data_IF_507331701336
#
_entry.id   IF_507331701336
#
_cell.length_a   1.000
_cell.length_b   1.000
_cell.length_c   1.000
_cell.angle_alpha   90.00
_cell.angle_beta   90.00
_cell.angle_gamma   90.00
#
_symmetry.space_group_name_H-M   'P 1'
#
loop_
_entity.id
_entity.type
_entity.pdbx_description
1 polymer ?
#
# COMPACT_ATOMS: atom_id res chain seq x y z
N UNK A 1 20.74 22.03 -99.72
CA UNK A 1 22.23 22.27 -98.74
C UNK A 1 22.53 22.93 -97.40
N UNK A 2 22.50 24.23 -97.90
CA UNK A 2 22.04 24.90 -96.50
C UNK A 2 21.18 25.19 -95.70
N UNK A 3 20.13 24.76 -95.62
CA UNK A 3 19.32 24.81 -94.41
C UNK A 3 19.36 23.28 -93.06
N UNK A 4 20.17 21.99 -93.76
CA UNK A 4 20.85 21.37 -93.41
C UNK A 4 21.94 21.38 -91.98
N UNK A 5 22.54 22.59 -92.70
CA UNK A 5 24.36 22.50 -92.50
C UNK A 5 23.67 24.36 -91.08
N UNK A 6 22.60 25.08 -91.10
CA UNK A 6 22.15 25.81 -89.63
C UNK A 6 21.63 25.16 -89.10
N UNK A 7 21.09 24.32 -89.04
CA UNK A 7 20.13 23.24 -88.31
C UNK A 7 21.00 22.22 -87.18
N UNK A 8 22.18 21.61 -88.48
CA UNK A 8 23.35 20.88 -87.39
C UNK A 8 24.18 22.24 -86.08
N UNK A 9 24.38 23.28 -87.05
CA UNK A 9 25.16 24.74 -86.08
C UNK A 9 24.57 24.95 -84.73
N UNK A 10 23.07 25.03 -84.99
CA UNK A 10 22.22 24.82 -83.35
C UNK A 10 22.00 23.94 -82.51
N UNK A 11 22.19 22.75 -83.64
CA UNK A 11 21.70 21.50 -82.24
C UNK A 11 23.02 21.08 -82.07
N UNK A 12 24.60 21.87 -82.36
CA UNK A 12 25.78 21.76 -81.75
C UNK A 12 25.77 22.35 -80.62
N UNK A 13 25.52 23.84 -81.13
CA UNK A 13 25.87 24.76 -79.69
C UNK A 13 24.77 24.38 -78.69
N UNK A 14 23.79 23.69 -78.70
CA UNK A 14 22.55 23.17 -77.78
C UNK A 14 23.42 22.10 -77.55
N UNK A 15 23.99 21.42 -78.08
CA UNK A 15 24.64 20.52 -77.03
C UNK A 15 25.65 20.78 -76.12
N UNK A 16 26.41 21.95 -76.65
CA UNK A 16 27.44 22.28 -75.76
C UNK A 16 27.04 22.71 -74.89
N UNK A 17 25.85 23.85 -75.22
CA UNK A 17 24.63 24.58 -73.63
C UNK A 17 24.37 23.55 -72.75
N UNK A 18 23.86 22.48 -73.27
CA UNK A 18 23.66 21.83 -71.97
C UNK A 18 24.39 20.63 -71.41
N UNK A 19 25.51 20.17 -72.02
CA UNK A 19 26.56 19.74 -71.48
C UNK A 19 27.69 20.77 -70.41
N UNK A 20 27.78 21.78 -70.27
CA UNK A 20 28.34 23.25 -69.39
C UNK A 20 26.90 23.45 -68.49
N UNK A 21 25.74 22.95 -68.76
CA UNK A 21 24.77 22.89 -67.70
C UNK A 21 25.12 21.68 -66.99
N UNK A 22 24.89 20.99 -67.62
CA UNK A 22 24.77 19.40 -66.76
C UNK A 22 26.17 19.45 -66.36
N UNK A 23 27.51 19.93 -66.54
CA UNK A 23 29.20 20.01 -65.55
C UNK A 23 28.72 20.99 -64.19
N UNK A 24 28.16 22.20 -64.51
CA UNK A 24 27.54 22.86 -63.97
C UNK A 24 26.91 22.43 -62.64
N UNK A 25 25.69 21.80 -62.98
CA UNK A 25 24.97 20.69 -61.86
C UNK A 25 25.36 19.63 -61.18
N UNK A 26 26.42 19.00 -61.78
CA UNK A 26 27.19 17.91 -60.86
C UNK A 26 28.11 18.72 -60.10
N UNK A 27 29.14 19.95 -60.44
CA UNK A 27 29.26 20.86 -59.65
C UNK A 27 28.91 21.17 -57.85
N UNK A 28 27.63 21.55 -58.37
CA UNK A 28 26.69 21.96 -57.60
C UNK A 28 25.62 21.39 -56.61
N UNK A 29 25.64 19.77 -57.09
CA UNK A 29 25.09 18.66 -56.51
C UNK A 29 26.63 18.26 -55.78
N UNK A 30 27.78 18.27 -55.81
CA UNK A 30 28.87 17.87 -55.27
C UNK A 30 29.33 18.37 -54.30
N UNK A 31 29.48 19.89 -53.93
CA UNK A 31 29.16 21.26 -53.28
C UNK A 31 28.03 20.39 -52.30
N UNK A 32 26.90 20.56 -52.32
CA UNK A 32 25.62 20.51 -51.24
C UNK A 32 25.60 19.01 -51.00
N UNK A 33 26.53 18.03 -51.57
CA UNK A 33 26.64 16.61 -50.70
C UNK A 33 27.69 16.82 -50.21
N UNK A 34 28.87 17.63 -49.88
CA UNK A 34 29.77 17.99 -48.92
C UNK A 34 29.14 18.82 -47.87
N UNK A 35 28.18 19.81 -48.31
CA UNK A 35 27.66 20.69 -47.27
C UNK A 35 26.77 19.56 -46.37
N UNK A 36 25.76 18.50 -46.67
CA UNK A 36 25.23 17.81 -46.02
C UNK A 36 26.07 16.88 -45.43
N UNK A 37 27.14 15.99 -45.76
CA UNK A 37 28.26 15.23 -44.82
C UNK A 37 28.31 16.11 -43.70
N UNK A 38 28.72 17.45 -43.84
CA UNK A 38 29.78 18.29 -42.91
C UNK A 38 28.52 18.26 -41.67
N UNK A 39 26.83 18.83 -42.15
CA UNK A 39 25.84 18.90 -41.09
C UNK A 39 25.83 17.49 -40.51
N UNK A 40 25.46 16.54 -41.25
CA UNK A 40 25.52 15.35 -40.61
C UNK A 40 26.57 14.73 -39.15
N UNK A 41 27.75 15.31 -39.82
CA UNK A 41 28.94 14.98 -38.53
C UNK A 41 28.90 15.83 -37.74
N UNK A 42 27.94 17.27 -37.92
CA UNK A 42 28.43 18.17 -36.65
C UNK A 42 26.91 17.64 -35.85
N UNK A 43 25.95 17.23 -36.61
CA UNK A 43 24.65 16.91 -35.66
C UNK A 43 24.45 15.10 -34.92
N UNK A 44 25.75 14.25 -35.52
CA UNK A 44 25.83 13.70 -34.40
C UNK A 44 27.17 13.58 -33.34
N UNK A 45 27.64 15.07 -33.27
CA UNK A 45 28.96 15.40 -32.46
C UNK A 45 27.81 16.13 -31.66
N UNK A 46 26.83 17.07 -31.81
CA UNK A 46 25.80 17.21 -31.21
C UNK A 46 25.08 16.61 -30.06
N UNK A 47 24.36 15.15 -30.69
CA UNK A 47 23.89 14.34 -30.13
C UNK A 47 24.28 13.35 -29.08
N UNK A 48 25.44 13.17 -29.45
CA UNK A 48 26.81 12.85 -28.10
C UNK A 48 27.21 13.48 -27.31
N UNK A 49 26.96 14.74 -27.23
CA UNK A 49 26.70 15.98 -25.92
C UNK A 49 25.74 15.79 -25.59
N UNK A 50 24.63 15.87 -26.04
CA UNK A 50 23.26 15.82 -25.49
C UNK A 50 23.03 14.03 -24.53
N UNK A 51 23.45 12.99 -25.15
CA UNK A 51 23.71 11.90 -24.30
C UNK A 51 24.21 12.09 -22.96
N UNK A 52 25.96 12.75 -23.45
CA UNK A 52 26.39 13.08 -22.16
C UNK A 52 25.57 14.06 -20.92
N UNK A 53 24.90 14.83 -21.34
CA UNK A 53 24.32 15.44 -20.53
C UNK A 53 23.23 15.23 -19.82
N UNK A 54 22.34 14.36 -20.30
CA UNK A 54 21.13 13.92 -19.71
C UNK A 54 21.67 12.55 -18.81
N UNK A 55 22.81 11.95 -19.60
CA UNK A 55 23.53 11.02 -18.22
C UNK A 55 24.38 11.65 -17.11
N UNK A 56 24.39 12.82 -17.53
CA UNK A 56 25.12 13.79 -16.01
C UNK A 56 23.72 14.16 -14.78
N UNK A 57 22.83 14.65 -16.01
CA UNK A 57 21.93 14.97 -15.39
C UNK A 57 20.86 14.05 -14.22
N UNK A 58 20.98 12.54 -15.12
CA UNK A 58 20.15 11.47 -14.18
C UNK A 58 21.21 10.97 -13.32
N UNK A 59 22.60 11.00 -13.33
CA UNK A 59 22.73 10.42 -12.20
C UNK A 59 23.56 11.82 -11.09
N UNK A 60 23.05 12.93 -11.11
CA UNK A 60 22.99 13.73 -10.47
C UNK A 60 21.62 13.58 -9.50
N UNK A 61 20.54 13.24 -10.18
CA UNK A 61 19.27 12.75 -9.68
C UNK A 61 19.20 12.01 -8.43
N UNK A 62 20.02 10.37 -8.78
CA UNK A 62 20.12 9.47 -8.87
C UNK A 62 20.55 9.70 -7.17
N UNK A 63 22.44 10.65 -7.53
CA UNK A 63 22.45 10.92 -6.08
C UNK A 63 21.90 12.08 -4.65
N UNK A 64 20.99 12.90 -4.80
CA UNK A 64 20.23 13.80 -4.85
C UNK A 64 19.20 12.58 -4.02
N UNK A 65 18.17 11.57 -4.60
CA UNK A 65 17.48 10.66 -3.72
C UNK A 65 18.50 9.90 -2.96
N UNK A 66 19.21 9.31 -3.54
CA UNK A 66 20.14 8.82 -1.94
C UNK A 66 20.38 9.30 -0.87
N UNK A 67 20.67 10.74 -0.99
CA UNK A 67 20.78 11.28 0.08
C UNK A 67 19.48 11.94 0.72
N UNK A 68 18.61 11.85 -0.14
CA UNK A 68 17.09 11.95 0.85
C UNK A 68 16.27 10.91 1.44
N UNK A 69 16.65 9.59 0.49
CA UNK A 69 16.53 8.45 1.41
C UNK A 69 17.01 8.07 2.37
N UNK A 70 18.64 8.20 2.36
CA UNK A 70 19.23 7.95 3.50
C UNK A 70 19.03 9.06 4.84
N UNK A 71 18.42 10.74 4.54
CA UNK A 71 18.11 10.79 5.79
C UNK A 71 16.85 11.01 5.94
N UNK A 72 15.82 10.20 5.11
CA UNK A 72 14.69 9.40 5.74
C UNK A 72 14.72 8.53 6.70
N UNK A 73 15.58 7.52 6.29
CA UNK A 73 16.11 6.51 7.11
C UNK A 73 16.71 6.73 8.16
N UNK A 74 17.81 7.59 8.72
CA UNK A 74 18.18 8.54 9.60
C UNK A 74 16.52 8.89 10.41
N UNK A 75 16.04 9.58 10.43
CA UNK A 75 15.02 10.43 10.92
C UNK A 75 13.90 9.22 11.54
N UNK A 76 13.49 8.01 10.77
CA UNK A 76 12.62 6.59 11.14
C UNK A 76 14.03 6.28 12.01
N UNK A 77 14.94 6.42 12.34
CA UNK A 77 15.79 5.44 13.16
C UNK A 77 15.70 6.17 14.63
N UNK A 78 15.55 7.68 14.34
CA UNK A 78 15.70 8.85 15.86
C UNK A 78 14.10 8.48 15.69
N UNK A 79 13.07 8.29 15.53
CA UNK A 79 11.82 7.86 15.74
C UNK A 79 11.56 6.73 16.71
N UNK A 80 12.11 6.04 16.05
CA UNK A 80 11.98 4.47 16.63
C UNK A 80 12.99 4.71 17.86
N UNK A 81 13.85 4.84 18.12
CA UNK A 81 15.05 5.59 19.43
C UNK A 81 13.78 5.90 20.60
N UNK A 82 13.34 7.13 20.11
CA UNK A 82 12.13 7.76 20.90
C UNK A 82 11.16 7.07 21.12
N UNK A 83 10.43 6.28 20.35
CA UNK A 83 9.54 5.54 20.33
C UNK A 83 9.86 4.53 21.39
N UNK A 84 10.99 3.82 21.53
CA UNK A 84 11.59 2.76 22.54
C UNK A 84 11.73 3.82 23.48
N UNK A 85 12.11 4.62 24.14
CA UNK A 85 12.78 5.25 25.15
C UNK A 85 11.32 5.10 26.08
N UNK A 86 10.31 6.34 25.36
CA UNK A 86 9.02 6.50 25.75
C UNK A 86 8.04 4.90 26.45
N UNK A 87 8.21 3.74 25.39
CA UNK A 87 7.90 2.75 25.64
C UNK A 87 8.29 1.63 26.91
N UNK A 88 10.18 2.41 26.84
CA UNK A 88 10.69 1.67 28.10
C UNK A 88 10.42 2.81 29.87
N UNK A 89 9.94 4.27 29.11
CA UNK A 89 9.54 4.90 30.71
C UNK A 89 8.05 4.37 30.93
N UNK A 90 6.83 4.37 29.68
CA UNK A 90 5.82 3.65 30.19
C UNK A 90 6.17 1.79 30.55
N UNK A 91 6.84 1.39 30.41
CA UNK A 91 6.80 -0.11 30.56
C UNK A 91 7.89 -0.30 32.12
N UNK A 92 8.66 0.57 32.48
CA UNK A 92 9.02 0.63 34.10
C UNK A 92 8.14 0.45 35.02
N UNK A 93 6.76 1.42 34.76
CA UNK A 93 6.07 2.01 36.01
C UNK A 93 4.52 0.85 35.62
N UNK A 94 4.86 -0.19 35.12
CA UNK A 94 3.79 -1.08 35.12
C UNK A 94 4.13 -2.62 34.98
N UNK A 95 3.78 -3.19 35.52
CA UNK A 95 4.52 -4.76 35.73
C UNK A 95 4.26 -5.45 34.44
N UNK A 96 5.22 -5.64 33.66
CA UNK A 96 5.32 -6.02 32.20
C UNK A 96 5.09 -7.72 32.20
N UNK A 97 4.41 -7.94 33.03
CA UNK A 97 4.51 -9.65 33.04
C UNK A 97 2.79 -10.13 32.57
N UNK A 98 1.64 -9.36 32.74
CA UNK A 98 0.51 -9.47 32.26
C UNK A 98 0.16 -8.35 31.12
N UNK A 99 0.94 -7.28 30.63
CA UNK A 99 0.79 -6.62 29.28
C UNK A 99 1.54 -7.24 28.22
N UNK A 100 2.46 -8.60 28.57
CA UNK A 100 2.89 -8.85 27.50
C UNK A 100 1.85 -10.01 26.27
N UNK A 101 0.52 -10.28 27.53
CA UNK A 101 -0.36 -11.08 27.04
C UNK A 101 -1.81 -10.52 26.30
N UNK A 102 -1.28 -9.08 26.67
CA UNK A 102 -2.51 -8.27 26.03
C UNK A 102 -2.08 -6.93 24.91
N UNK A 103 -2.73 -6.60 24.04
CA UNK A 103 -2.55 -5.60 23.06
C UNK A 103 -3.89 -5.08 22.34
N UNK A 104 -3.64 -4.43 21.50
CA UNK A 104 -4.50 -3.47 20.95
C UNK A 104 -5.21 -5.00 20.08
N UNK A 105 -6.44 -4.43 19.63
CA UNK A 105 -7.03 -5.25 18.92
C UNK A 105 -6.86 -5.95 17.38
N UNK A 106 -6.00 -5.24 16.83
CA UNK A 106 -5.41 -5.15 15.54
C UNK A 106 -4.10 -5.69 15.47
N UNK A 107 -3.28 -6.00 16.84
CA UNK A 107 -2.10 -6.86 16.96
C UNK A 107 -2.81 -8.50 17.65
N UNK A 108 -4.02 -8.33 17.81
CA UNK A 108 -4.55 -9.63 18.74
C UNK A 108 -5.63 -10.57 17.33
N UNK A 109 -5.36 -9.75 16.10
CA UNK A 109 -6.34 -11.07 15.24
C UNK A 109 -5.72 -10.55 13.63
N UNK A 110 -6.25 -10.86 13.28
CA UNK A 110 -5.72 -10.79 11.65
C UNK A 110 -6.49 -11.70 10.67
N UNK A 111 -7.72 -10.70 9.29
CA UNK A 111 -8.55 -11.24 8.26
C UNK A 111 -8.04 -12.76 7.50
N UNK A 112 -9.17 -13.59 7.51
CA UNK A 112 -8.15 -14.38 6.76
C UNK A 112 -8.57 -14.62 5.45
N UNK A 113 -8.81 -13.31 4.30
CA UNK A 113 -8.32 -12.86 3.15
C UNK A 113 -8.41 -11.72 2.92
N UNK A 114 -7.98 -11.29 2.22
CA UNK A 114 -7.48 -9.40 1.90
C UNK A 114 -8.48 -8.78 1.33
N UNK A 115 -9.76 -9.64 0.56
CA UNK A 115 -10.85 -9.27 0.33
C UNK A 115 -11.92 -8.51 1.61
N UNK A 116 -11.45 -9.18 2.45
CA UNK A 116 -12.11 -8.95 4.00
C UNK A 116 -11.83 -8.08 4.81
N UNK A 117 -10.77 -7.36 4.46
CA UNK A 117 -10.24 -6.23 4.94
C UNK A 117 -10.38 -5.20 5.29
N UNK A 118 -11.53 -4.43 4.16
CA UNK A 118 -11.79 -3.56 4.43
C UNK A 118 -13.18 -4.09 5.24
N UNK A 119 -14.09 -4.40 5.03
CA UNK A 119 -15.00 -4.67 5.77
C UNK A 119 -14.63 -4.96 7.01
N UNK A 120 -14.05 -6.20 7.54
CA UNK A 120 -13.16 -6.22 9.16
C UNK A 120 -12.91 -4.70 9.41
N UNK A 121 -12.20 -4.06 8.96
CA UNK A 121 -11.91 -2.79 9.38
C UNK A 121 -13.09 -1.89 9.77
N UNK A 122 -14.21 -1.40 8.91
CA UNK A 122 -14.92 -1.00 8.85
C UNK A 122 -15.90 -1.11 10.46
N UNK A 123 -15.98 -2.60 10.91
CA UNK A 123 -16.91 -3.32 11.43
C UNK A 123 -15.93 -2.84 12.85
N UNK A 124 -14.74 -2.69 12.99
CA UNK A 124 -14.08 -2.84 14.20
C UNK A 124 -13.78 -1.72 14.73
N UNK A 125 -13.92 -0.63 13.21
CA UNK A 125 -13.89 0.63 13.59
C UNK A 125 -12.89 1.72 14.68
N UNK A 126 -13.67 1.67 15.68
CA UNK A 126 -12.67 2.52 17.03
C UNK A 126 -12.12 1.55 17.74
N UNK A 127 -12.17 0.60 18.30
CA UNK A 127 -12.38 -0.28 18.47
C UNK A 127 -10.86 -1.42 18.23
N UNK A 128 -10.65 -0.97 16.86
CA UNK A 128 -9.29 -1.55 15.98
C UNK A 128 -7.91 -1.21 16.86
N UNK A 129 -8.55 0.03 17.79
CA UNK A 129 -7.17 0.28 18.53
C UNK A 129 -7.39 0.35 20.23
N UNK A 130 -8.65 -0.15 20.42
CA UNK A 130 -8.67 -0.57 21.92
C UNK A 130 -7.82 -1.58 22.75
N UNK A 131 -7.30 -1.40 23.54
CA UNK A 131 -6.47 -2.35 24.02
C UNK A 131 -7.19 -3.23 24.88
N UNK A 132 -7.29 -4.56 25.03
CA UNK A 132 -7.69 -5.78 25.37
C UNK A 132 -6.69 -6.13 26.45
N UNK A 133 -7.25 -6.51 27.80
CA UNK A 133 -6.89 -6.63 29.61
C UNK A 133 -7.53 -8.16 29.58
N UNK A 134 -6.52 -8.37 30.58
CA UNK A 134 -7.17 -9.48 31.11
C UNK A 134 -8.34 -9.04 32.32
N UNK A 135 -7.61 -8.06 33.13
CA UNK A 135 -8.66 -7.83 34.55
C UNK A 135 -9.42 -6.20 34.50
N UNK A 136 -9.84 -6.47 35.44
CA UNK A 136 -10.61 -4.56 35.75
C UNK A 136 -9.63 -4.25 36.08
N UNK A 137 -9.23 -4.86 37.28
CA UNK A 137 -8.12 -3.90 38.02
C UNK A 137 -7.06 -3.23 37.51
N UNK A 138 -6.63 -3.98 36.34
CA UNK A 138 -5.31 -3.43 35.72
C UNK A 138 -5.94 -2.36 34.73
N UNK A 139 -6.66 -2.14 34.51
CA UNK A 139 -7.62 -0.77 34.00
C UNK A 139 -7.58 0.07 34.74
N UNK A 140 -8.01 0.25 35.94
CA UNK A 140 -8.11 1.37 36.89
C UNK A 140 -6.99 1.73 36.97
N UNK A 141 -5.71 0.88 37.60
CA UNK A 141 -3.94 1.24 37.78
C UNK A 141 -3.91 2.18 36.36
N UNK A 142 -3.96 1.64 35.26
CA UNK A 142 -3.26 1.89 34.10
C UNK A 142 -4.03 3.50 33.84
N UNK A 143 -5.45 3.71 34.26
CA UNK A 143 -5.73 4.73 33.71
C UNK A 143 -5.51 5.74 34.47
N UNK A 144 -4.82 5.36 35.87
CA UNK A 144 -4.69 6.43 36.71
C UNK A 144 -3.24 6.73 36.75
N UNK A 145 -2.29 5.82 36.04
CA UNK A 145 -1.40 5.91 35.61
C UNK A 145 -1.45 6.90 34.02
N UNK A 146 -2.25 6.90 33.72
CA UNK A 146 -2.29 7.71 32.25
C UNK A 146 -2.82 9.31 32.66
N UNK A 147 -3.69 9.42 33.26
CA UNK A 147 -3.97 10.95 34.19
C UNK A 147 -2.73 10.93 34.69
N UNK A 148 -2.00 11.05 35.51
CA UNK A 148 -1.07 11.60 36.25
C UNK A 148 0.08 11.76 35.34
N UNK A 149 0.06 11.64 34.30
CA UNK A 149 0.81 11.74 33.15
C UNK A 149 0.43 12.25 32.00
N UNK A 150 -0.99 13.04 31.98
CA UNK A 150 -1.37 13.57 31.30
C UNK A 150 -1.59 12.91 30.11
N UNK A 151 -1.53 11.54 29.58
CA UNK A 151 -1.58 10.90 28.31
C UNK A 151 -3.33 10.87 27.85
N UNK A 152 -3.14 10.92 26.46
CA UNK A 152 -4.55 10.40 25.53
C UNK A 152 -5.30 9.75 26.24
N UNK A 153 -6.55 10.11 26.30
CA UNK A 153 -7.22 8.89 26.69
C UNK A 153 -7.78 7.62 25.58
N UNK A 154 -7.10 6.43 26.26
CA UNK A 154 -7.35 5.21 25.13
C UNK A 154 -8.76 3.98 25.88
N UNK A 155 -8.77 3.53 24.84
CA UNK A 155 -10.08 2.50 25.12
C UNK A 155 -9.89 1.28 25.57
N UNK A 156 -10.00 0.91 26.54
CA UNK A 156 -9.97 -0.70 27.55
C UNK A 156 -11.27 -1.28 27.14
N UNK A 157 -10.89 -2.77 27.11
CA UNK A 157 -11.45 -4.09 26.53
C UNK A 157 -11.27 -4.98 27.95
N UNK A 158 -11.55 -5.05 29.21
CA UNK A 158 -11.44 -6.08 30.66
C UNK A 158 -12.16 -7.12 30.12
N UNK A 159 -11.23 -8.69 30.11
CA UNK A 159 -11.96 -9.57 29.67
C UNK A 159 -12.97 -10.01 30.49
N UNK A 160 -12.44 -10.01 31.68
CA UNK A 160 -13.16 -10.40 32.85
C UNK A 160 -14.74 -9.79 32.85
N UNK A 161 -14.68 -8.56 33.20
CA UNK A 161 -16.10 -7.67 33.17
C UNK A 161 -16.96 -7.42 31.27
N UNK A 162 -16.11 -7.38 30.57
CA UNK A 162 -17.05 -7.16 28.98
C UNK A 162 -17.86 -8.20 29.27
N UNK A 163 -19.05 -7.20 28.49
CA UNK A 163 -20.45 -8.18 28.59
C UNK A 163 -20.78 -7.96 27.00
N UNK A 164 -21.10 -9.07 26.86
CA UNK A 164 -21.01 -9.46 25.56
C UNK A 164 -22.14 -9.93 25.27
N UNK A 165 -23.53 -10.01 24.04
CA UNK A 165 -24.30 -10.02 23.52
C UNK A 165 -24.13 -11.12 23.23
N UNK A 166 -24.32 -12.35 23.05
CA UNK A 166 -24.10 -14.03 22.42
C UNK A 166 -24.62 -13.78 20.95
N UNK A 167 -23.87 -14.62 20.40
CA UNK A 167 -23.77 -14.69 18.69
C UNK A 167 -25.61 -15.16 18.46
N UNK A 168 -26.16 -15.20 17.87
CA UNK A 168 -27.52 -15.32 17.56
C UNK A 168 -27.41 -16.53 16.69
N UNK A 169 -26.99 -17.88 17.22
CA UNK A 169 -27.12 -18.65 16.84
C UNK A 169 -27.60 -19.06 15.07
N UNK A 170 -29.52 -18.51 14.96
CA UNK A 170 -29.86 -18.25 14.03
C UNK A 170 -28.84 -17.76 12.37
N UNK A 171 -28.21 -16.92 12.72
CA UNK A 171 -27.76 -16.40 11.97
C UNK A 171 -26.33 -17.14 11.42
N UNK A 172 -26.31 -18.25 11.95
CA UNK A 172 -25.43 -19.16 11.23
C UNK A 172 -26.18 -20.19 10.14
N UNK A 173 -27.52 -20.56 10.76
CA UNK A 173 -28.52 -21.29 9.79
C UNK A 173 -28.73 -20.38 8.67
N UNK A 174 -28.26 -18.70 8.66
CA UNK A 174 -28.64 -18.16 7.17
C UNK A 174 -28.13 -19.15 6.02
N UNK A 175 -28.04 -20.07 5.53
CA UNK A 175 -27.36 -20.89 4.30
C UNK A 175 -27.67 -20.23 3.19
N UNK A 176 -28.86 -19.33 3.03
CA UNK A 176 -29.10 -19.06 1.38
C UNK A 176 -29.29 -17.12 2.17
N UNK A 177 -28.34 -17.04 1.29
CA UNK A 177 -27.78 -16.75 0.34
C UNK A 177 -26.22 -17.22 0.88
N UNK A 178 -25.97 -17.92 -0.23
CA UNK A 178 -24.21 -18.47 0.15
C UNK A 178 -22.67 -17.67 0.39
N UNK A 179 -23.13 -16.42 0.04
CA UNK A 179 -21.98 -15.18 -0.14
C UNK A 179 -22.56 -14.32 1.53
N UNK A 180 -23.01 -14.55 2.41
CA UNK A 180 -22.80 -14.21 3.62
C UNK A 180 -22.49 -14.89 5.23
N UNK A 181 -21.66 -13.96 6.01
CA UNK A 181 -20.61 -14.99 6.56
C UNK A 181 -20.81 -13.84 7.86
N UNK A 182 -20.86 -14.48 9.02
CA UNK A 182 -20.33 -13.53 10.69
C UNK A 182 -19.28 -13.30 10.80
N UNK A 183 -18.86 -12.16 10.63
CA UNK A 183 -17.45 -11.24 10.73
C UNK A 183 -16.30 -12.01 11.76
N UNK A 184 -16.78 -12.55 12.68
CA UNK A 184 -16.26 -13.31 13.31
C UNK A 184 -15.37 -14.57 12.92
N UNK A 185 -16.40 -15.01 11.80
CA UNK A 185 -15.67 -15.96 10.95
C UNK A 185 -14.67 -15.88 10.19
N UNK A 186 -14.69 -14.59 9.60
CA UNK A 186 -13.95 -14.37 8.46
C UNK A 186 -12.55 -13.61 9.15
N UNK A 187 -11.76 -13.36 10.59
CA UNK A 187 -11.02 -13.17 11.46
C UNK A 187 -10.67 -14.19 11.78
N UNK A 188 -9.04 -14.50 12.04
CA UNK A 188 -8.31 -15.49 13.05
C UNK A 188 -7.88 -14.72 14.70
N UNK A 189 -8.19 -15.80 15.11
CA UNK A 189 -7.49 -15.24 16.51
C UNK A 189 -7.48 -16.03 17.66
N UNK A 190 -7.48 -15.86 18.64
CA UNK A 190 -6.84 -16.69 19.25
C UNK A 190 -8.39 -16.89 20.83
N UNK A 191 -9.04 -18.14 21.35
CA UNK A 191 -9.91 -18.25 21.55
C UNK A 191 -9.96 -17.44 23.29
N UNK A 192 -8.69 -16.97 23.78
CA UNK A 192 -9.01 -16.24 24.93
C UNK A 192 -9.56 -14.63 24.57
N UNK A 193 -9.65 -14.12 23.12
CA UNK A 193 -9.78 -12.78 23.07
C UNK A 193 -11.22 -13.15 22.56
N UNK A 194 -11.71 -13.94 22.00
CA UNK A 194 -13.34 -14.36 21.91
C UNK A 194 -14.14 -12.90 22.12
N UNK A 195 -14.11 -13.14 23.79
CA UNK A 195 -15.29 -11.92 24.46
C UNK A 195 -14.45 -10.58 23.77
N UNK A 196 -13.61 -10.49 23.80
CA UNK A 196 -13.38 -8.67 22.97
C UNK A 196 -13.69 -8.55 21.67
N UNK A 197 -13.55 -10.09 20.51
CA UNK A 197 -14.01 -9.79 19.26
C UNK A 197 -15.71 -9.37 18.81
N UNK A 198 -16.01 -10.55 19.91
CA UNK A 198 -17.35 -10.50 19.79
C UNK A 198 -18.17 -8.88 20.32
N UNK A 199 -17.96 -8.57 21.57
CA UNK A 199 -18.07 -7.06 22.11
C UNK A 199 -17.81 -6.15 20.80
N UNK A 200 -16.85 -5.88 19.98
CA UNK A 200 -16.19 -5.17 19.23
C UNK A 200 -17.11 -5.27 17.70
N UNK A 201 -16.98 -6.51 17.12
CA UNK A 201 -17.92 -6.81 16.12
C UNK A 201 -19.65 -7.16 16.23
N UNK A 202 -19.73 -7.18 17.56
CA UNK A 202 -21.58 -7.95 17.90
C UNK A 202 -21.82 -9.13 16.62
N UNK A 203 -22.67 -9.56 16.44
CA UNK A 203 -23.09 -9.89 15.54
C UNK A 203 -23.52 -9.33 14.52
N UNK A 204 -22.45 -8.82 13.76
CA UNK A 204 -22.05 -8.71 12.31
C UNK A 204 -21.67 -9.40 11.58
N UNK A 205 -22.86 -9.52 10.48
CA UNK A 205 -22.48 -10.08 9.07
C UNK A 205 -21.71 -9.77 7.71
N UNK A 206 -20.52 -10.15 7.35
CA UNK A 206 -20.51 -9.72 6.42
C UNK A 206 -20.67 -10.36 4.58
N UNK A 207 -21.12 -9.28 3.48
CA UNK A 207 -21.45 -9.92 2.54
C UNK A 207 -20.69 -9.41 1.23
N UNK A 208 -20.76 -9.90 0.11
CA UNK A 208 -20.05 -9.91 -1.01
C UNK A 208 -20.62 -8.55 -1.82
N UNK A 209 -21.85 -8.08 -1.59
CA UNK A 209 -22.65 -7.21 -2.56
C UNK A 209 -22.97 -6.17 -1.70
N UNK A 210 -23.59 -4.87 -2.20
CA UNK A 210 -24.72 -3.91 -1.49
C UNK A 210 -25.72 -3.96 -1.49
N UNK A 211 -25.98 -4.47 -2.69
CA UNK A 211 -27.43 -4.82 -2.55
C UNK A 211 -27.86 -5.97 -1.99
N UNK A 212 -27.11 -7.21 -1.77
CA UNK A 212 -27.55 -8.36 -0.78
C UNK A 212 -27.25 -7.84 0.53
N UNK A 213 -26.56 -7.21 0.64
CA UNK A 213 -26.14 -6.53 2.64
C UNK A 213 -27.25 -5.65 2.26
N UNK A 214 -27.92 -4.94 1.85
CA UNK A 214 -29.67 -4.36 2.44
C UNK A 214 -30.81 -4.71 2.48
N UNK A 215 -30.88 -6.20 1.68
CA UNK A 215 -31.45 -7.06 1.78
C UNK A 215 -31.03 -7.64 2.90
N UNK A 216 -30.13 -8.20 3.78
CA UNK A 216 -29.65 -8.76 5.02
C UNK A 216 -30.14 -8.06 6.26
N UNK A 217 -29.77 -6.62 6.00
CA UNK A 217 -29.85 -5.63 7.07
C UNK A 217 -31.17 -5.25 7.65
N UNK A 218 -32.11 -5.43 6.57
CA UNK A 218 -33.76 -4.51 6.43
C UNK A 218 -34.87 -5.13 6.52
N UNK A 219 -34.43 -6.36 4.69
CA UNK A 219 -35.78 -7.12 4.48
C UNK A 219 -35.94 -8.73 5.25
N UNK A 220 -35.44 -9.09 6.07
CA UNK A 220 -35.38 -10.31 7.16
C UNK A 220 -36.90 -9.88 7.86
N UNK A 221 -38.06 -10.83 7.56
CA UNK A 221 -39.04 -10.09 8.52
C UNK A 221 -38.79 -10.14 10.24
N UNK A 222 -38.02 -10.80 10.09
CA UNK A 222 -37.80 -11.42 11.96
C UNK A 222 -37.00 -10.27 12.74
N UNK A 223 -35.67 -9.97 12.42
CA UNK A 223 -35.10 -9.15 12.88
C UNK A 223 -33.92 -7.82 11.82
N UNK A 224 -33.74 -6.72 12.44
CA UNK A 224 -32.78 -5.98 12.05
C UNK A 224 -31.65 -6.68 12.02
N UNK A 225 -30.53 -6.47 10.75
CA UNK A 225 -28.99 -6.90 11.32
C UNK A 225 -27.61 -6.20 11.01
N UNK A 226 -26.72 -5.80 11.41
CA UNK A 226 -25.86 -5.29 11.28
C UNK A 226 -25.00 -6.01 10.45
N UNK A 227 -24.89 -5.37 8.98
CA UNK A 227 -24.14 -6.02 7.74
C UNK A 227 -23.16 -5.18 6.80
N UNK A 228 -22.27 -5.24 6.87
CA UNK A 228 -21.18 -4.59 5.65
C UNK A 228 -21.02 -5.46 4.35
N UNK A 229 -20.64 -4.72 3.43
CA UNK A 229 -20.44 -5.13 2.03
C UNK A 229 -18.75 -5.26 2.22
N UNK A 230 -17.97 -5.96 1.46
CA UNK A 230 -16.48 -5.82 1.04
C UNK A 230 -16.50 -4.94 0.51
N UNK A 231 -17.15 -4.05 0.04
CA UNK A 231 -16.59 -2.41 -0.19
C UNK A 231 -16.40 -1.23 0.74
N UNK A 232 -17.18 -2.08 1.93
CA UNK A 232 -16.89 -1.42 3.32
C UNK A 232 -18.03 -0.26 3.72
N UNK A 233 -19.05 -0.72 2.83
CA UNK A 233 -20.80 -0.09 3.30
C UNK A 233 -21.56 -0.70 4.22
N UNK A 234 -20.99 -0.08 5.23
CA UNK A 234 -21.70 -0.74 6.46
C UNK A 234 -23.47 -0.43 6.63
N UNK A 235 -24.58 -1.34 6.95
CA UNK A 235 -25.87 -1.14 7.26
C UNK A 235 -26.07 -1.95 8.91
N UNK A 236 -26.35 -0.43 9.28
CA UNK A 236 -26.88 -0.15 10.97
C UNK A 236 -27.85 -0.89 11.31
N UNK A 237 -28.60 -1.80 12.56
CA UNK A 237 -29.62 -1.89 13.00
C UNK A 237 -30.59 -0.50 13.29
N UNK A 238 -29.88 0.23 12.75
CA UNK A 238 -30.86 1.61 13.18
C UNK A 238 -31.14 2.92 12.00
N UNK A 239 -30.78 2.09 10.95
CA UNK A 239 -31.25 2.63 9.54
C UNK A 239 -29.95 3.27 9.11
N UNK A 240 -29.08 3.37 9.90
CA UNK A 240 -27.74 3.96 9.40
C UNK A 240 -27.10 3.64 8.65
N UNK A 241 -26.82 3.82 7.51
CA UNK A 241 -25.50 3.52 6.29
C UNK A 241 -25.01 4.46 6.06
N UNK A 242 -23.35 3.73 6.10
CA UNK A 242 -21.86 4.57 6.40
C UNK A 242 -21.25 4.04 5.66
N UNK A 243 -20.47 4.76 4.25
CA UNK A 243 -19.80 4.38 3.19
C UNK A 243 -18.81 5.36 3.28
N UNK A 244 -18.09 4.66 2.21
CA UNK A 244 -17.34 6.12 0.81
C UNK A 244 -16.08 7.09 1.56
N UNK A 245 -15.25 6.54 3.28
CA UNK A 245 -14.41 7.42 3.52
C UNK A 245 -13.05 6.83 2.90
N UNK A 246 -12.54 8.59 2.35
CA UNK A 246 -11.05 7.92 2.29
C UNK A 246 -10.31 7.31 3.19
N UNK A 247 -10.44 7.63 4.55
CA UNK A 247 -9.73 7.18 5.83
C UNK A 247 -10.01 5.53 6.09
N UNK A 248 -11.15 5.20 5.38
CA UNK A 248 -11.43 3.79 5.35
C UNK A 248 -10.91 2.69 4.51
N UNK A 249 -10.28 3.34 3.26
CA UNK A 249 -9.52 3.41 2.55
C UNK A 249 -7.98 3.03 2.65
N UNK A 250 -7.69 4.09 3.51
CA UNK A 250 -6.24 4.06 4.46
C UNK A 250 -5.84 3.03 5.18
N UNK A 251 -6.87 3.41 6.43
CA UNK A 251 -6.72 2.20 7.76
C UNK A 251 -6.73 0.60 7.60
N UNK A 252 -6.77 0.29 6.16
CA UNK A 252 -6.90 -1.55 5.96
C UNK A 252 -5.09 -1.63 5.34
N UNK A 253 -4.16 -0.59 5.29
CA UNK A 253 -2.96 -0.83 5.17
C UNK A 253 -1.82 -1.50 6.66
N UNK A 254 -2.67 -1.07 7.91
CA UNK A 254 -2.08 -1.29 8.93
C UNK A 254 -2.39 -3.03 8.66
N UNK A 255 -2.93 -3.54 8.25
CA UNK A 255 -2.58 -5.25 8.36
C UNK A 255 -1.80 -5.72 7.15
N UNK A 256 -1.55 -4.98 6.26
CA UNK A 256 -0.39 -5.23 5.07
C UNK A 256 0.78 -4.93 5.84
N UNK A 257 1.46 -3.83 6.79
CA UNK A 257 2.69 -3.09 7.78
C UNK A 257 2.24 -4.25 9.08
N UNK A 258 1.22 -4.78 8.79
CA UNK A 258 1.65 -5.73 10.47
C UNK A 258 1.59 -7.27 9.83
N UNK A 259 1.40 -7.46 8.75
CA UNK A 259 1.67 -8.78 7.61
C UNK A 259 3.40 -8.24 7.31
N UNK A 260 3.60 -7.39 6.95
CA UNK A 260 5.25 -7.38 6.66
C UNK A 260 5.99 -7.48 7.75
N UNK A 261 5.48 -6.64 8.62
CA UNK A 261 6.52 -6.93 10.13
C UNK A 261 6.57 -9.07 11.04
N UNK A 262 5.80 -9.12 10.44
CA UNK A 262 5.74 -10.85 11.08
C UNK A 262 6.21 -11.20 10.11
N UNK A 263 6.35 -10.98 8.67
CA UNK A 263 7.60 -11.46 7.69
C UNK A 263 9.01 -11.23 7.74
N UNK A 264 9.42 -9.67 8.18
CA UNK A 264 10.36 -9.60 8.82
C UNK A 264 11.05 -10.54 9.51
N UNK A 265 10.34 -10.27 10.90
CA UNK A 265 10.88 -10.81 12.13
C UNK A 265 10.63 -12.97 11.79
N UNK A 266 10.20 -13.38 10.80
CA UNK A 266 10.30 -14.58 10.55
C UNK A 266 11.65 -14.34 9.61
N UNK A 267 11.17 -13.43 8.36
CA UNK A 267 13.78 -13.82 8.00
C UNK A 267 14.40 -13.41 8.99
N UNK A 268 14.44 -12.52 9.65
CA UNK A 268 15.04 -12.37 10.60
C UNK A 268 15.60 -14.18 11.86
N UNK A 269 14.41 -14.69 11.95
CA UNK A 269 14.87 -16.09 12.85
C UNK A 269 15.42 -16.69 12.14
N UNK A 270 14.53 -16.52 10.66
CA UNK A 270 15.43 -18.03 9.81
C UNK A 270 16.93 -17.42 9.35
N UNK A 271 17.23 -16.34 9.40
CA UNK A 271 18.26 -15.71 9.31
C UNK A 271 19.39 -16.38 10.43
N UNK A 272 19.39 -16.29 11.60
CA UNK A 272 19.81 -16.26 12.56
C UNK A 272 20.03 -18.33 12.69
N UNK A 273 18.86 -18.74 13.15
CA UNK A 273 18.85 -20.39 12.79
C UNK A 273 19.98 -20.63 11.49
N UNK A 274 20.11 -20.31 10.33
CA UNK A 274 20.74 -20.40 9.53
C UNK A 274 22.47 -20.40 9.70
N UNK A 275 22.31 -18.71 10.27
CA UNK A 275 24.15 -18.78 10.76
C UNK A 275 24.72 -19.57 12.13
N UNK A 276 23.52 -20.05 12.89
CA UNK A 276 23.65 -21.51 13.42
C UNK A 276 24.05 -22.56 13.24
N UNK A 277 23.29 -22.66 11.89
CA UNK A 277 23.71 -24.05 11.23
C UNK A 277 25.06 -23.46 10.37
N UNK A 278 25.47 -23.06 9.84
CA UNK A 278 26.85 -22.64 9.14
C UNK A 278 27.75 -22.59 9.94
N UNK A 279 28.29 -22.08 11.15
CA UNK A 279 28.96 -22.86 12.55
C UNK A 279 28.89 -23.85 13.03
N UNK A 280 27.88 -24.47 12.96
CA UNK A 280 28.08 -26.45 13.00
C UNK A 280 28.36 -27.05 12.32
N UNK A 281 29.01 -26.70 10.79
CA UNK A 281 29.39 -27.20 9.65
C UNK A 281 30.75 -26.76 9.78
N UNK A 282 31.14 -25.23 10.62
CA UNK A 282 32.97 -25.15 10.25
C UNK A 282 33.63 -25.71 11.53
N UNK A 283 32.89 -26.99 12.54
CA UNK A 283 33.18 -27.17 13.22
C UNK A 283 33.37 -28.67 13.66
#
# INVERSE_FOLDING_TARGET
MTQFSEEYDLIDRQQQVDKTNLEQEQISQKDHMARIKQTVLCFEELNGKIDKLEFNEKQTNVQLLEKDVSQGRKRCAELEEELDQVNKEIGESFDLIEMKQYGRLIDLCEPNHKRCQLAITKVLGRNMDSIVVGHETTVQSYLHYMKEHRYEPERFLPLDYIKVTLVNEQLHELQEPKNVKHVLDVIKYDKQYYKALLYACGNALVCDNDEDTRKFAYESESQKNKVVSLNGTLFSKSDIISGGSSELKARPKRWDEKHLDALRLRKDKLFDEYKEQQKKKTT
#
